data_IF_824394977610
#
_entry.id   IF_824394977610
#
_cell.length_a   1.000
_cell.length_b   1.000
_cell.length_c   1.000
_cell.angle_alpha   90.00
_cell.angle_beta   90.00
_cell.angle_gamma   90.00
#
_symmetry.space_group_name_H-M   'P 1'
#
loop_
_entity.id
_entity.type
_entity.pdbx_description
1 polymer ?
#
# COMPACT_ATOMS: atom_id res chain seq x y z
N UNK A 1 -3.20 11.04 14.18
CA UNK A 1 -4.16 10.33 15.31
C UNK A 1 -3.63 9.01 15.73
N UNK A 2 -3.35 8.77 16.65
CA UNK A 2 -2.75 7.83 16.69
C UNK A 2 -3.77 6.95 17.78
N UNK A 3 -3.94 5.42 17.57
CA UNK A 3 -4.90 3.93 17.81
C UNK A 3 -4.20 3.09 18.29
N UNK A 4 -4.81 1.90 18.85
CA UNK A 4 -4.48 0.69 18.70
C UNK A 4 -5.14 0.13 17.74
N UNK A 5 -6.22 -0.70 17.90
CA UNK A 5 -6.67 -1.62 17.55
C UNK A 5 -8.15 -0.78 17.53
N UNK A 6 -8.28 -1.25 15.75
CA UNK A 6 -9.46 -0.52 15.27
C UNK A 6 -10.72 -1.33 14.56
N UNK A 7 -11.52 -1.60 15.02
CA UNK A 7 -12.68 -2.78 15.03
C UNK A 7 -13.04 -1.87 13.08
N UNK A 8 -13.32 -0.45 13.13
CA UNK A 8 -13.88 -0.17 11.75
C UNK A 8 -13.09 0.83 11.13
N UNK A 9 -13.36 2.00 10.52
CA UNK A 9 -12.68 2.63 9.58
C UNK A 9 -12.28 3.94 10.63
N UNK A 10 -10.98 4.51 9.85
CA UNK A 10 -10.21 5.52 10.40
C UNK A 10 -10.43 6.58 9.94
N UNK A 11 -10.32 7.88 10.10
CA UNK A 11 -10.25 8.88 9.35
C UNK A 11 -9.66 10.16 9.79
N UNK A 12 -8.96 10.48 9.30
CA UNK A 12 -7.88 11.55 10.44
C UNK A 12 -7.30 12.97 8.95
N UNK A 13 -7.43 14.10 9.52
CA UNK A 13 -7.05 14.85 8.69
C UNK A 13 -5.56 15.25 8.25
N UNK A 14 -4.91 14.56 9.65
CA UNK A 14 -3.29 14.33 9.09
C UNK A 14 -2.77 13.27 9.16
N UNK A 15 -2.11 12.60 10.14
CA UNK A 15 -1.34 11.57 10.10
C UNK A 15 -2.22 10.34 11.05
N UNK A 16 -2.44 9.16 10.69
CA UNK A 16 -2.34 7.61 11.63
C UNK A 16 -1.94 7.17 11.62
N UNK A 17 -1.74 6.58 12.99
CA UNK A 17 -0.61 5.79 13.37
C UNK A 17 -1.63 4.78 14.59
N UNK A 18 -1.85 3.71 14.20
CA UNK A 18 -2.63 2.51 14.79
C UNK A 18 -1.87 1.47 14.38
N UNK A 19 -2.72 0.15 15.08
CA UNK A 19 -2.21 -1.39 14.81
C UNK A 19 -3.15 -1.62 13.93
N UNK A 20 -4.01 -2.62 14.42
CA UNK A 20 -4.84 -3.23 13.45
C UNK A 20 -6.30 -2.55 13.37
N UNK A 21 -6.29 -2.65 11.92
CA UNK A 21 -7.81 -2.33 11.32
C UNK A 21 -8.34 -2.99 10.81
N UNK A 22 -10.15 -3.22 11.23
CA UNK A 22 -10.99 -3.92 10.63
C UNK A 22 -11.61 -3.29 9.55
N UNK A 23 -11.61 -1.66 9.23
CA UNK A 23 -11.67 -1.21 8.44
C UNK A 23 -10.56 -0.31 6.97
N UNK A 24 -11.25 0.72 6.65
CA UNK A 24 -10.84 1.52 5.89
C UNK A 24 -9.70 2.65 6.58
N UNK A 25 -8.50 3.08 6.16
CA UNK A 25 -7.82 4.27 6.44
C UNK A 25 -7.83 5.07 5.31
N UNK A 26 -7.84 6.14 6.11
CA UNK A 26 -8.07 7.00 5.16
C UNK A 26 -7.22 8.63 5.87
N UNK A 27 -6.45 9.12 5.61
CA UNK A 27 -5.48 10.42 6.25
C UNK A 27 -5.32 11.23 4.88
N UNK A 28 -5.30 12.31 5.73
CA UNK A 28 -4.76 13.68 4.78
C UNK A 28 -3.38 13.73 4.87
N UNK A 29 -2.90 13.00 5.63
CA UNK A 29 -1.46 12.80 5.42
C UNK A 29 -0.73 11.69 4.99
N UNK A 30 -0.28 11.26 6.40
CA UNK A 30 0.18 9.95 6.12
C UNK A 30 -0.08 8.74 7.26
N UNK A 31 0.16 7.58 6.50
CA UNK A 31 -1.18 6.53 7.20
C UNK A 31 0.35 5.25 7.81
N UNK A 32 0.21 5.42 9.28
CA UNK A 32 1.52 4.18 9.92
C UNK A 32 0.79 3.35 10.57
N UNK A 33 0.70 2.21 9.80
CA UNK A 33 -0.19 1.12 11.08
C UNK A 33 0.81 0.09 11.19
N UNK A 34 1.14 -0.34 12.69
CA UNK A 34 2.05 -1.64 13.14
C UNK A 34 1.48 -2.81 12.49
N UNK A 35 -0.23 -3.45 12.45
CA UNK A 35 -0.52 -4.04 12.35
C UNK A 35 -0.96 -3.99 10.81
N UNK A 36 -2.17 -4.63 10.66
CA UNK A 36 -2.82 -4.86 9.38
C UNK A 36 -4.02 -4.06 9.38
N UNK A 37 -4.51 -3.95 7.58
CA UNK A 37 -5.69 -3.18 7.74
C UNK A 37 -6.51 -4.17 6.91
N UNK A 38 -7.60 -4.53 6.88
CA UNK A 38 -8.51 -5.27 6.59
C UNK A 38 -9.28 -5.01 5.36
N UNK A 39 -9.05 -3.61 5.04
CA UNK A 39 -9.55 -2.71 3.98
C UNK A 39 -8.97 -2.07 3.03
N UNK A 40 -9.62 -1.02 2.70
CA UNK A 40 -8.26 -0.10 2.04
C UNK A 40 -7.59 0.94 2.51
N UNK A 41 -6.95 1.24 2.22
CA UNK A 41 -5.73 2.76 3.06
C UNK A 41 -5.54 4.03 2.05
N UNK A 42 -5.91 5.20 2.28
CA UNK A 42 -5.70 6.17 1.47
C UNK A 42 -4.92 7.13 2.03
N UNK A 43 -4.06 7.65 1.74
CA UNK A 43 -3.17 8.84 2.01
C UNK A 43 -3.03 9.65 1.03
N UNK A 44 -2.94 11.00 1.61
CA UNK A 44 -2.09 12.17 0.52
C UNK A 44 -0.73 12.06 0.38
N UNK A 45 0.10 11.51 1.11
CA UNK A 45 1.11 11.60 1.69
C UNK A 45 1.96 10.02 1.45
N UNK A 46 2.29 9.23 2.09
CA UNK A 46 2.52 7.87 2.27
C UNK A 46 1.90 6.85 3.09
N UNK A 47 2.34 5.31 3.02
CA UNK A 47 1.30 4.93 3.89
C UNK A 47 2.52 4.02 3.86
N UNK A 48 2.65 3.48 5.03
CA UNK A 48 3.29 2.44 6.23
C UNK A 48 2.17 1.32 6.67
N UNK A 49 2.31 0.58 6.27
CA UNK A 49 1.72 -0.63 6.55
C UNK A 49 2.47 -2.27 6.70
N UNK A 50 1.69 -3.16 7.63
CA UNK A 50 1.80 -4.38 7.72
C UNK A 50 1.05 -4.85 6.38
N UNK A 51 0.05 -5.68 6.65
CA UNK A 51 -0.67 -6.96 5.60
C UNK A 51 -2.06 -5.70 5.07
N UNK A 52 -2.38 -5.48 3.98
CA UNK A 52 -3.45 -4.96 3.39
C UNK A 52 -4.41 -5.69 2.78
N UNK A 53 -5.75 -5.86 3.26
CA UNK A 53 -6.92 -6.77 2.69
C UNK A 53 -7.71 -6.32 1.26
N UNK A 54 -7.12 -4.46 1.22
CA UNK A 54 -7.83 -4.01 0.26
C UNK A 54 -7.02 -3.47 -0.48
N UNK A 55 -6.91 -2.51 -1.19
CA UNK A 55 -6.48 -1.32 -2.07
C UNK A 55 -5.49 -0.44 -1.07
N UNK A 56 -4.10 -0.23 -1.72
CA UNK A 56 -3.72 1.02 -1.35
C UNK A 56 -3.58 2.10 -2.00
N UNK A 57 -3.51 3.13 -1.55
CA UNK A 57 -3.58 4.10 -2.57
C UNK A 57 -2.81 5.27 -1.64
N UNK A 58 -1.56 6.07 -2.10
CA UNK A 58 -1.06 7.07 -1.88
C UNK A 58 -0.39 8.22 -2.72
N UNK A 59 -0.34 9.45 -2.31
CA UNK A 59 0.61 10.38 -3.34
C UNK A 59 1.48 10.45 -3.23
N UNK A 60 2.41 9.49 -2.41
CA UNK A 60 3.93 9.76 -2.52
C UNK A 60 4.78 8.00 -2.40
N UNK A 61 4.66 7.73 -1.57
CA UNK A 61 5.16 6.53 -1.11
C UNK A 61 4.64 5.64 -0.62
N UNK A 62 4.80 3.75 -0.98
CA UNK A 62 3.91 3.23 -0.16
C UNK A 62 5.05 2.14 0.21
N UNK A 63 4.26 1.39 1.87
CA UNK A 63 5.78 0.54 2.36
C UNK A 63 4.60 -0.55 3.09
N UNK A 64 4.20 -2.02 2.74
CA UNK A 64 3.53 -2.75 2.96
C UNK A 64 4.57 -3.95 3.01
N UNK A 65 3.66 -4.61 3.96
CA UNK A 65 3.49 -5.70 3.69
C UNK A 65 3.36 -6.45 2.38
N UNK A 66 2.05 -7.10 2.53
CA UNK A 66 1.50 -8.01 1.58
C UNK A 66 0.00 -7.42 1.55
N UNK A 67 0.05 -7.34 0.14
CA UNK A 67 -1.28 -6.64 -0.34
C UNK A 67 -2.46 -7.37 -1.53
N UNK A 68 -3.48 -7.32 -0.67
CA UNK A 68 -4.28 -8.16 -1.30
C UNK A 68 -5.44 -7.61 -2.83
N UNK A 69 -5.70 -6.13 -3.06
CA UNK A 69 -5.76 -5.27 -4.02
C UNK A 69 -4.92 -4.83 -4.89
N UNK A 70 -5.20 -3.85 -5.13
CA UNK A 70 -3.58 -2.97 -5.72
C UNK A 70 -3.01 -1.79 -4.88
N UNK A 71 -2.16 -1.67 -5.84
CA UNK A 71 -1.84 -0.66 -4.87
C UNK A 71 -1.63 0.59 -6.12
N UNK A 72 -1.38 1.88 -5.60
CA UNK A 72 -1.01 2.96 -6.11
C UNK A 72 -0.32 4.26 -5.75
N UNK A 73 0.66 4.39 -6.34
CA UNK A 73 1.09 5.94 -5.73
C UNK A 73 1.88 6.38 -6.62
N UNK A 74 2.38 7.76 -6.26
CA UNK A 74 3.12 8.39 -7.64
C UNK A 74 4.18 8.66 -7.58
N UNK A 75 5.34 8.05 -6.18
CA UNK A 75 6.71 8.11 -6.14
C UNK A 75 6.84 6.52 -6.25
N UNK A 76 6.90 5.62 -5.32
CA UNK A 76 7.27 4.30 -4.80
C UNK A 76 6.54 3.68 -4.18
N UNK A 77 6.63 2.85 -4.81
CA UNK A 77 5.76 0.96 -3.90
C UNK A 77 6.86 0.27 -3.20
N UNK A 78 7.07 0.06 -1.95
CA UNK A 78 7.89 -1.04 -1.24
C UNK A 78 7.07 -1.80 -0.87
N UNK A 79 6.71 -3.42 -1.18
CA UNK A 79 6.11 -3.82 -0.71
C UNK A 79 6.26 -5.77 -0.46
N UNK A 80 5.83 -6.61 -0.19
CA UNK A 80 6.09 -7.88 -0.38
C UNK A 80 5.55 -8.41 -1.18
N UNK A 81 4.07 -8.80 -1.35
CA UNK A 81 3.55 -9.49 -2.22
C UNK A 81 2.36 -9.08 -2.77
N UNK A 82 1.68 -8.61 -3.90
CA UNK A 82 0.50 -7.96 -3.77
C UNK A 82 -0.10 -9.34 -4.97
N UNK A 83 -1.14 -9.29 -4.62
CA UNK A 83 -2.28 -10.02 -5.56
C UNK A 83 -2.63 -8.92 -6.60
N UNK A 84 -3.02 -7.70 -6.81
CA UNK A 84 -3.44 -7.13 -7.92
C UNK A 84 -1.94 -6.03 -8.86
N UNK A 85 -2.94 -5.43 -9.07
CA UNK A 85 -1.61 -4.22 -9.96
C UNK A 85 -0.84 -3.70 -9.15
N UNK A 86 0.04 -3.10 -9.67
CA UNK A 86 0.76 -2.01 -8.98
C UNK A 86 1.05 -0.79 -10.09
N UNK A 87 0.75 0.39 -9.76
CA UNK A 87 1.14 1.76 -10.18
C UNK A 87 1.91 2.38 -9.95
N UNK A 88 2.89 2.98 -10.34
CA UNK A 88 3.96 3.46 -9.53
C UNK A 88 5.41 4.23 -10.06
N UNK A 89 6.21 5.11 -10.28
CA UNK A 89 6.97 5.78 -10.77
C UNK A 89 7.94 4.72 -10.66
N UNK A 90 8.45 4.08 -9.38
CA UNK A 90 9.18 2.39 -9.16
C UNK A 90 8.65 1.83 -8.37
N UNK A 91 8.70 0.77 -8.76
CA UNK A 91 8.23 -0.41 -7.83
C UNK A 91 9.05 -1.56 -7.64
N UNK A 92 9.44 -1.78 -6.07
CA UNK A 92 9.80 -2.80 -5.66
C UNK A 92 9.35 -3.91 -4.78
N UNK A 93 9.07 -5.02 -5.17
CA UNK A 93 8.21 -5.93 -4.82
C UNK A 93 8.74 -6.88 -4.70
N UNK A 94 8.33 -7.99 -3.96
CA UNK A 94 8.58 -9.22 -3.86
C UNK A 94 7.59 -10.42 -4.89
N UNK A 95 6.81 -10.08 -5.09
CA UNK A 95 5.82 -10.48 -6.23
C UNK A 95 4.77 -9.82 -6.39
N UNK A 96 4.27 -9.64 -7.56
CA UNK A 96 2.87 -8.52 -7.98
C UNK A 96 2.18 -9.15 -9.05
N UNK A 97 0.62 -9.12 -8.99
CA UNK A 97 0.22 -9.78 -9.58
C UNK A 97 0.02 -11.34 -9.95
N UNK A 98 0.25 -12.09 -8.21
CA UNK A 98 0.21 -13.28 -8.16
C UNK A 98 1.02 -14.32 -9.10
N UNK A 99 2.23 -13.28 -9.43
CA UNK A 99 3.09 -13.85 -9.97
C UNK A 99 4.53 -13.85 -9.33
N UNK A 100 5.16 -15.09 -9.45
CA UNK A 100 6.36 -14.85 -8.86
C UNK A 100 7.04 -14.41 -9.23
N UNK A 101 8.40 -13.98 -8.62
CA UNK A 101 9.23 -12.82 -9.01
C UNK A 101 10.43 -12.67 -7.84
N UNK A 102 11.93 -12.87 -8.26
CA UNK A 102 12.57 -12.97 -7.21
C UNK A 102 12.47 -11.13 -6.96
N UNK A 103 12.27 -10.30 -7.44
CA UNK A 103 11.95 -8.70 -7.06
C UNK A 103 12.46 -8.59 -8.28
N UNK A 104 11.85 -7.42 -8.25
CA UNK A 104 11.81 -6.40 -9.55
C UNK A 104 11.71 -4.81 -9.85
N UNK A 105 11.82 -4.50 -10.01
CA UNK A 105 12.24 -2.79 -10.07
C UNK A 105 12.06 -2.46 -11.49
N UNK A 106 10.60 -1.41 -11.68
CA UNK A 106 10.68 -0.86 -12.89
C UNK A 106 10.13 1.25 -12.87
N UNK A 107 10.89 1.61 -13.54
CA UNK A 107 10.86 3.16 -13.26
C UNK A 107 9.89 3.80 -14.65
N UNK A 108 8.59 4.32 -13.91
CA UNK A 108 7.78 4.76 -15.56
C UNK A 108 6.59 5.74 -15.09
N UNK A 109 6.85 6.54 -15.27
CA UNK A 109 5.94 7.69 -15.08
C UNK A 109 4.69 7.48 -16.21
N UNK A 110 3.77 7.10 -15.23
CA UNK A 110 2.49 6.95 -15.95
C UNK A 110 2.15 6.03 -16.93
N UNK A 111 3.08 5.19 -17.14
CA UNK A 111 2.81 4.09 -17.82
C UNK A 111 2.53 2.57 -17.46
N UNK A 112 1.64 1.84 -17.96
CA UNK A 112 1.67 0.73 -17.77
C UNK A 112 2.90 -0.48 -18.20
N UNK A 113 2.79 -1.11 -17.15
CA UNK A 113 4.47 -1.79 -17.86
C UNK A 113 4.34 -3.47 -17.48
N UNK A 114 4.21 -4.25 -18.52
CA UNK A 114 3.91 -5.45 -18.34
C UNK A 114 5.81 -6.33 -18.36
N UNK A 115 5.90 -6.78 -17.97
CA UNK A 115 7.26 -7.46 -17.94
C UNK A 115 6.86 -9.42 -18.10
N UNK A 116 8.15 -9.58 -19.17
CA UNK A 116 7.77 -11.10 -19.05
C UNK A 116 8.30 -11.90 -17.94
N UNK A 117 6.97 -12.74 -17.00
CA UNK A 117 7.13 -13.30 -15.93
C UNK A 117 7.47 -15.03 -16.33
N UNK A 118 8.89 -15.16 -16.32
CA UNK A 118 8.99 -16.50 -16.45
C UNK A 118 9.04 -17.31 -15.60
#
# INVERSE_FOLDING_TARGET
>A
MTCTDVGGDVTAGDDVTCGNVGGNVQAGDSVHCTGDVQGNVRASDSVTCGNVGGDVSANDSVRCGEVKGNVRASDSVTCGNISGSVSAERVRCTKAGGEEQESFTFTKKGKSFSFPLR
#
